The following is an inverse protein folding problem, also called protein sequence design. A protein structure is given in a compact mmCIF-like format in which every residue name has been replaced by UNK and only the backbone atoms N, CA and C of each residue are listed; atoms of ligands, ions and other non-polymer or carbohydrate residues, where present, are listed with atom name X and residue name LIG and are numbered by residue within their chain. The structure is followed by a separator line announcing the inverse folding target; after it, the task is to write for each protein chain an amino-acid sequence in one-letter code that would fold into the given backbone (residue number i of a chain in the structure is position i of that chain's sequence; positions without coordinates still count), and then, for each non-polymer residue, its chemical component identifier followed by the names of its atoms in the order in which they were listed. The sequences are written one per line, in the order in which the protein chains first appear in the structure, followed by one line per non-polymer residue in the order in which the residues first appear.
data_IF_376373984245
#
_entry.id   IF_376373984245
#
_cell.length_a   1.000
_cell.length_b   1.000
_cell.length_c   1.000
_cell.angle_alpha   90.00
_cell.angle_beta   90.00
_cell.angle_gamma   90.00
#
_symmetry.space_group_name_H-M   'P 1'
#
loop_
_entity.id
_entity.type
_entity.pdbx_description
1 polymer ?
#
# COMPACT_ATOMS: atom_id res chain seq x y z
N UNK A 1 24.31 0.20 -19.41
CA UNK A 1 23.02 -0.89 -19.14
C UNK A 1 21.75 -0.04 -19.35
N UNK A 2 21.15 -0.32 -20.23
CA UNK A 2 20.07 0.33 -21.28
C UNK A 2 18.71 0.51 -20.20
N UNK A 3 17.88 0.98 -20.26
CA UNK A 3 16.50 1.84 -19.60
C UNK A 3 15.81 0.37 -19.08
N UNK A 4 15.52 -0.03 -20.49
CA UNK A 4 14.41 -1.63 -20.26
C UNK A 4 15.32 -2.48 -19.62
N UNK A 5 16.48 -2.78 -19.44
CA UNK A 5 17.06 -4.37 -18.83
C UNK A 5 16.78 -3.38 -17.07
N UNK A 6 16.51 -2.47 -16.63
CA UNK A 6 16.85 -2.22 -15.20
C UNK A 6 15.09 -2.22 -14.89
N UNK A 7 13.78 -1.73 -16.07
CA UNK A 7 12.67 -1.97 -16.18
C UNK A 7 12.42 -3.43 -16.36
N UNK A 8 12.77 -4.09 -17.02
CA UNK A 8 12.53 -6.15 -17.12
C UNK A 8 13.16 -6.43 -15.63
N UNK A 9 14.12 -5.79 -15.35
CA UNK A 9 14.59 -6.59 -13.89
C UNK A 9 13.61 -6.63 -12.75
N UNK A 10 13.12 -5.24 -12.79
CA UNK A 10 12.04 -4.59 -11.90
C UNK A 10 10.79 -5.17 -11.57
N UNK A 11 10.23 -5.14 -12.65
CA UNK A 11 9.44 -6.30 -13.16
C UNK A 11 8.99 -7.48 -13.16
N UNK A 12 10.32 -8.17 -13.04
CA UNK A 12 10.18 -9.43 -12.63
C UNK A 12 10.00 -9.86 -10.74
N UNK A 13 10.88 -8.96 -10.29
CA UNK A 13 10.97 -8.85 -8.39
C UNK A 13 9.58 -8.48 -8.02
N UNK A 14 9.15 -7.42 -8.73
CA UNK A 14 7.52 -7.53 -8.52
C UNK A 14 6.45 -8.29 -8.92
N UNK A 15 6.56 -9.56 -9.64
CA UNK A 15 6.10 -10.78 -9.60
C UNK A 15 6.18 -12.05 -8.41
N UNK A 16 7.77 -11.78 -7.84
CA UNK A 16 7.73 -12.55 -6.70
C UNK A 16 6.71 -13.10 -5.70
N UNK A 17 6.09 -13.83 -4.76
CA UNK A 17 5.36 -13.45 -3.60
C UNK A 17 6.06 -12.93 -2.92
N UNK A 18 5.62 -12.11 -1.79
CA UNK A 18 6.12 -11.29 -0.41
C UNK A 18 5.82 -12.15 0.20
N UNK A 19 6.67 -12.55 1.10
CA UNK A 19 6.56 -13.27 2.14
C UNK A 19 5.76 -12.59 3.33
N UNK A 20 4.18 -12.46 3.53
CA UNK A 20 3.43 -11.53 4.27
C UNK A 20 3.34 -11.72 5.74
N UNK A 21 4.16 -13.57 6.38
CA UNK A 21 3.48 -13.37 7.38
C UNK A 21 4.54 -12.71 8.77
N UNK A 22 5.27 -11.70 8.37
CA UNK A 22 5.70 -10.62 9.13
C UNK A 22 5.18 -9.24 9.28
N UNK A 23 4.24 -9.08 8.17
CA UNK A 23 3.69 -7.99 8.67
C UNK A 23 3.54 -7.65 9.57
N UNK A 24 3.10 -6.26 9.93
CA UNK A 24 2.52 -5.97 10.77
C UNK A 24 1.71 -4.47 10.04
N UNK A 25 0.16 -3.97 10.82
CA UNK A 25 -0.88 -3.37 10.37
C UNK A 25 -0.75 -2.29 11.21
N UNK A 26 -0.81 -1.43 11.00
CA UNK A 26 -1.36 0.35 11.33
C UNK A 26 -2.91 0.39 10.99
N UNK A 27 -4.03 0.65 12.12
CA UNK A 27 -5.44 0.57 11.93
C UNK A 27 -5.76 2.20 12.44
N UNK A 28 -7.14 2.27 12.27
CA UNK A 28 -7.55 3.29 12.42
C UNK A 28 -7.07 4.90 12.12
N UNK A 29 -6.33 4.90 10.58
CA UNK A 29 -6.06 5.98 10.02
C UNK A 29 -7.03 6.79 9.76
N UNK A 30 -7.22 7.91 10.02
CA UNK A 30 -8.31 9.02 9.51
C UNK A 30 -8.50 8.88 7.71
N UNK A 31 -9.46 8.97 7.17
CA UNK A 31 -10.34 8.61 5.85
C UNK A 31 -9.37 9.88 5.40
N UNK A 32 -9.40 10.93 5.54
CA UNK A 32 -8.37 12.16 4.62
C UNK A 32 -6.81 11.83 4.65
N UNK A 33 -6.63 11.73 6.04
CA UNK A 33 -4.62 11.34 6.23
C UNK A 33 -4.92 10.02 5.33
N UNK A 34 -5.26 8.75 5.34
CA UNK A 34 -5.05 7.54 4.65
C UNK A 34 -5.28 7.71 2.89
N UNK A 35 -5.95 8.61 3.01
CA UNK A 35 -6.21 8.74 1.34
C UNK A 35 -4.89 9.95 1.23
N UNK A 36 -4.69 10.92 1.75
CA UNK A 36 -3.27 11.39 1.57
C UNK A 36 -2.03 10.09 1.42
N UNK A 37 -1.96 9.56 2.13
CA UNK A 37 -0.69 8.52 2.16
C UNK A 37 -1.08 8.10 1.13
N UNK A 38 -1.85 7.52 0.06
CA UNK A 38 -2.17 6.23 -0.38
C UNK A 38 -1.44 7.42 -2.18
N UNK A 39 -2.49 8.78 -2.54
CA UNK A 39 -1.53 9.49 -3.02
C UNK A 39 -0.16 9.61 -3.19
N UNK A 40 0.29 9.96 -1.80
CA UNK A 40 1.90 10.35 -1.31
C UNK A 40 2.60 8.91 -2.12
N UNK A 41 2.64 7.81 -1.69
CA UNK A 41 3.08 6.79 -1.62
C UNK A 41 2.93 6.44 -3.48
N UNK A 42 1.81 6.47 -4.11
CA UNK A 42 2.18 6.45 -5.83
C UNK A 42 2.90 7.42 -6.33
N UNK A 43 2.95 8.88 -5.75
CA UNK A 43 3.91 9.78 -6.21
C UNK A 43 5.00 9.90 -6.16
N UNK A 44 5.38 8.84 -4.71
CA UNK A 44 6.70 8.31 -4.34
C UNK A 44 7.45 7.24 -5.43
N UNK A 45 5.91 6.60 -6.56
CA UNK A 45 6.96 5.72 -7.18
C UNK A 45 6.61 4.27 -6.72
N UNK A 46 5.40 4.39 -5.75
CA UNK A 46 4.75 2.60 -5.27
C UNK A 46 3.86 2.91 -6.48
N UNK A 47 4.10 1.64 -7.04
CA UNK A 47 2.97 1.23 -7.95
C UNK A 47 2.15 0.39 -7.44
N UNK A 48 0.87 0.63 -7.59
CA UNK A 48 -0.58 0.17 -7.44
C UNK A 48 -0.50 -1.33 -8.49
N UNK A 49 0.17 -2.44 -8.12
CA UNK A 49 -0.52 -3.63 -8.82
C UNK A 49 -1.32 -4.69 -8.34
N UNK A 50 -2.82 -4.03 -7.35
CA UNK A 50 -3.74 -4.59 -7.36
C UNK A 50 -4.83 -3.68 -6.61
N UNK A 51 -5.99 -3.80 -7.10
CA UNK A 51 -7.06 -2.88 -6.41
C UNK A 51 -7.96 -3.00 -6.40
N UNK A 52 -8.95 -3.39 -4.88
CA UNK A 52 -10.45 -3.43 -4.75
C UNK A 52 -11.61 -3.13 -6.29
N UNK A 53 -11.78 -4.19 -6.13
CA UNK A 53 -12.64 -3.94 -8.09
C UNK A 53 -13.20 -2.16 -8.16
N UNK A 54 -12.81 -1.96 -9.22
CA UNK A 54 -13.91 -0.70 -9.60
C UNK A 54 -15.08 -0.66 -10.03
N UNK A 55 -15.30 -1.99 -10.20
CA UNK A 55 -17.05 -2.14 -10.74
C UNK A 55 -17.54 -3.09 -9.33
N UNK A 56 -17.37 -3.18 -8.39
CA UNK A 56 -17.77 -3.67 -7.26
C UNK A 56 -18.76 -2.22 -6.82
N UNK A 57 -20.46 -2.94 -6.60
CA UNK A 57 -21.06 -1.79 -5.97
C UNK A 57 -20.84 -0.83 -4.49
N UNK A 58 -20.06 -2.04 -4.12
CA UNK A 58 -19.82 -1.16 -2.32
C UNK A 58 -18.22 -0.76 -2.09
N UNK A 59 -17.79 -0.37 -3.55
CA UNK A 59 -16.48 0.00 -3.45
C UNK A 59 -16.03 1.56 -3.10
N UNK A 60 -15.39 1.89 -1.98
CA UNK A 60 -15.22 3.27 -1.13
C UNK A 60 -16.98 4.03 -0.26
N UNK A 61 -17.75 2.27 -0.33
CA UNK A 61 -19.18 2.59 0.72
C UNK A 61 -18.65 1.72 2.27
N UNK A 62 -18.30 0.51 1.86
CA UNK A 62 -18.54 -0.15 2.68
C UNK A 62 -16.66 -1.33 2.93
N UNK A 63 -16.15 -0.95 1.30
CA UNK A 63 -14.65 -1.52 1.47
C UNK A 63 -13.59 -0.79 -0.14
N UNK A 64 -12.32 -0.51 0.43
CA UNK A 64 -11.53 -0.18 -0.37
C UNK A 64 -10.18 -1.18 -0.05
N UNK A 65 -9.61 -1.07 -0.96
CA UNK A 65 -8.36 -1.43 -1.01
C UNK A 65 -7.29 -1.68 -2.38
N UNK A 66 -5.77 -1.48 -1.63
CA UNK A 66 -4.85 -1.01 -2.69
C UNK A 66 -3.61 -1.86 -2.34
N UNK A 67 -2.94 -3.04 -3.18
CA UNK A 67 -1.78 -3.31 -3.35
C UNK A 67 -0.84 -2.74 -4.05
N UNK A 68 0.18 -1.81 -3.56
CA UNK A 68 1.33 -1.43 -3.72
C UNK A 68 2.56 -1.77 -3.44
N UNK A 69 3.51 -1.53 -4.99
CA UNK A 69 4.95 -2.41 -4.54
C UNK A 69 5.83 -1.45 -4.89
N UNK A 70 6.85 -1.37 -4.27
CA UNK A 70 8.02 -1.02 -4.62
C UNK A 70 9.52 -1.49 -4.44
N UNK A 71 9.77 -2.57 -5.59
CA UNK A 71 10.77 -3.43 -5.66
C UNK A 71 10.46 -4.87 -4.96
N UNK A 72 10.87 -4.96 -3.75
CA UNK A 72 10.76 -6.14 -3.32
C UNK A 72 9.29 -5.67 -2.14
N UNK A 73 9.51 -4.78 -1.97
CA UNK A 73 8.61 -4.03 -0.73
C UNK A 73 7.08 -4.16 -1.52
N UNK A 74 6.44 -4.50 -0.41
CA UNK A 74 4.36 -4.58 -0.76
C UNK A 74 4.13 -3.75 0.69
N UNK A 75 2.73 -2.85 0.36
CA UNK A 75 2.47 -2.03 1.43
C UNK A 75 0.78 -2.17 0.82
N UNK A 76 0.21 -2.73 2.18
CA UNK A 76 -1.55 -3.38 1.45
C UNK A 76 -2.07 -2.01 2.33
N UNK A 77 -3.11 -1.08 1.57
CA UNK A 77 -4.10 -0.35 2.29
C UNK A 77 -5.61 -1.14 1.80
N UNK A 78 -6.39 -0.84 3.39
CA UNK A 78 -7.45 -1.46 3.15
C UNK A 78 -8.20 -0.54 3.90
N UNK A 79 -9.62 0.11 2.88
CA UNK A 79 -10.32 0.43 3.68
C UNK A 79 -11.68 0.54 4.23
N UNK A 80 -12.42 0.48 5.09
CA UNK A 80 -13.82 0.04 5.57
C UNK A 80 -14.33 1.46 5.81
N UNK A 81 -15.42 1.54 6.42
CA UNK A 81 -16.64 2.43 6.76
C UNK A 81 -16.49 2.53 8.35
N UNK A 82 -16.29 1.54 9.40
CA UNK A 82 -16.18 1.36 10.47
C UNK A 82 -14.62 1.57 11.18
N UNK A 83 -13.79 1.37 10.78
CA UNK A 83 -11.96 1.61 11.01
C UNK A 83 -11.06 2.55 10.40
N UNK A 84 -11.91 3.06 9.09
CA UNK A 84 -11.24 3.86 7.91
C UNK A 84 -10.06 3.48 7.62
N UNK A 85 -8.89 3.75 7.22
CA UNK A 85 -8.22 2.98 6.31
C UNK A 85 -7.08 2.17 7.80
N UNK A 86 -6.48 1.19 6.75
CA UNK A 86 -5.44 0.52 7.82
C UNK A 86 -4.17 0.13 6.66
N UNK A 87 -2.86 -0.01 7.31
CA UNK A 87 -1.52 0.05 6.48
C UNK A 87 -0.97 -0.92 6.64
N UNK A 88 -0.59 -2.20 6.06
CA UNK A 88 -0.42 -3.52 6.37
C UNK A 88 1.45 -3.44 5.50
N UNK A 89 2.07 -3.79 5.94
CA UNK A 89 3.78 -4.91 5.26
C UNK A 89 4.74 -4.73 6.37
N UNK A 90 6.11 -4.66 6.03
CA UNK A 90 7.01 -4.90 6.70
C UNK A 90 7.19 -3.93 7.90
N UNK A 91 7.78 -4.28 8.99
CA UNK A 91 7.65 -3.66 9.96
C UNK A 91 8.42 -2.40 10.51
N UNK A 92 9.41 -2.57 9.73
CA UNK A 92 10.34 -0.90 9.40
C UNK A 92 9.77 0.05 8.46
N UNK A 93 9.26 -0.60 7.28
CA UNK A 93 8.12 0.35 6.68
C UNK A 93 7.25 0.89 6.84
N UNK A 94 6.37 0.11 7.91
CA UNK A 94 5.26 0.65 8.04
C UNK A 94 5.38 1.38 9.66
N UNK A 95 6.37 1.12 10.32
CA UNK A 95 6.81 2.55 11.10
C UNK A 95 7.35 3.80 10.63
N UNK A 96 8.11 3.28 9.75
CA UNK A 96 8.54 4.85 9.13
C UNK A 96 7.70 5.51 8.36
N UNK A 97 6.74 4.90 7.62
CA UNK A 97 5.50 5.43 7.09
C UNK A 97 4.55 6.05 8.00
N UNK A 98 4.62 5.54 9.51
CA UNK A 98 3.72 5.51 10.56
C UNK A 98 4.08 7.16 11.18
N UNK A 99 5.88 7.04 11.18
CA UNK A 99 6.18 8.65 11.89
C UNK A 99 6.19 9.78 10.94
N UNK A 100 6.23 9.43 9.79
CA UNK A 100 6.31 10.52 8.95
C UNK A 100 4.96 11.00 8.36
N UNK A 101 3.52 10.44 8.79
CA UNK A 101 2.61 10.34 8.70
C UNK A 101 1.54 10.60 9.85
N UNK A 102 2.50 10.75 11.49
CA UNK A 102 1.77 10.86 12.33
C UNK A 102 0.86 9.86 12.69
N UNK A 103 0.72 8.37 11.92
CA UNK A 103 -0.16 7.29 12.33
C UNK A 103 0.61 6.91 13.25
N UNK A 104 -0.30 7.28 14.94
CA UNK A 104 0.32 6.39 15.67
C UNK A 104 -0.37 7.16 17.19
N UNK A 105 -1.62 6.44 17.30
CA UNK A 105 -2.09 6.45 19.14
C UNK A 105 -2.11 4.93 20.09
#
# INVERSE_FOLDING_TARGET
MTRLWQWLKRRRLERQPVDTAKHITLENIDTQVGNRLLETLKAEGWRQVEQYSPLAFDKGIDYDSYRLRRGLDELRLEWDNWFEWKLSGPKELVEAIGERFSLGN
#
